data_IF_090795481350
#
_entry.id   IF_090795481350
#
_cell.length_a   1.000
_cell.length_b   1.000
_cell.length_c   1.000
_cell.angle_alpha   90.00
_cell.angle_beta   90.00
_cell.angle_gamma   90.00
#
_symmetry.space_group_name_H-M   'P 1'
#
loop_
_entity.id
_entity.type
_entity.pdbx_description
1 polymer ?
#
# COMPACT_ATOMS: atom_id res chain seq x y z
N UNK A 1 0.14 -19.44 7.36
CA UNK A 1 -0.14 -18.08 7.73
C UNK A 1 -1.93 -18.51 7.64
N UNK A 2 -2.49 -18.19 8.98
CA UNK A 2 -3.76 -18.61 9.66
C UNK A 2 -4.63 -17.52 9.19
N UNK A 3 -5.85 -17.72 7.96
CA UNK A 3 -6.85 -16.89 8.22
C UNK A 3 -7.63 -16.41 6.44
N UNK A 4 -6.31 -15.85 5.98
CA UNK A 4 -6.50 -14.44 4.86
C UNK A 4 -6.11 -15.93 3.46
N UNK A 5 -6.30 -17.10 3.28
CA UNK A 5 -5.72 -17.85 1.87
C UNK A 5 -4.48 -17.22 1.13
N UNK A 6 -3.77 -16.18 1.66
CA UNK A 6 -2.95 -15.27 0.85
C UNK A 6 -3.40 -14.76 0.14
N UNK A 7 -5.04 -14.42 0.17
CA UNK A 7 -5.26 -13.70 -1.07
C UNK A 7 -5.28 -11.84 -0.88
N UNK A 8 -4.84 -10.96 -1.83
CA UNK A 8 -4.32 -9.67 -1.81
C UNK A 8 -5.75 -8.93 -0.91
N UNK A 9 -6.85 -8.64 -1.77
CA UNK A 9 -7.95 -7.80 -0.95
C UNK A 9 -8.04 -7.78 0.39
N UNK A 10 -8.79 -9.56 1.04
CA UNK A 10 -9.11 -9.38 2.33
C UNK A 10 -7.47 -9.09 3.45
N UNK A 11 -6.60 -9.48 2.77
CA UNK A 11 -5.27 -9.02 3.52
C UNK A 11 -4.88 -7.26 3.43
N UNK A 12 -5.79 -6.98 2.77
CA UNK A 12 -6.03 -5.27 2.50
C UNK A 12 -6.92 -4.61 3.22
N UNK A 13 -7.75 -5.79 3.43
CA UNK A 13 -9.05 -4.79 4.25
C UNK A 13 -8.75 -5.04 5.60
N UNK A 14 -8.04 -5.90 6.47
CA UNK A 14 -7.55 -6.18 7.69
C UNK A 14 -6.62 -4.98 8.03
N UNK A 15 -5.57 -4.61 7.42
CA UNK A 15 -5.02 -4.01 7.49
C UNK A 15 -5.33 -2.36 7.55
N UNK A 16 -6.28 -1.97 6.41
CA UNK A 16 -7.31 -0.54 6.63
C UNK A 16 -7.97 -0.78 7.48
N UNK A 17 -8.78 -1.75 8.18
CA UNK A 17 -9.83 -2.18 9.57
C UNK A 17 -8.64 -1.63 10.88
N UNK A 18 -8.11 -2.16 10.62
CA UNK A 18 -6.58 -2.09 11.90
C UNK A 18 -6.12 -1.29 12.27
N UNK A 19 -5.56 -0.07 10.73
CA UNK A 19 -5.71 1.19 10.74
C UNK A 19 -6.13 2.48 11.66
N UNK A 20 -8.09 2.21 11.00
CA UNK A 20 -9.12 2.71 11.32
C UNK A 20 -9.35 2.80 13.27
N UNK A 21 -8.98 1.15 13.70
CA UNK A 21 -8.84 1.21 14.80
C UNK A 21 -7.72 1.58 15.81
N UNK A 22 -7.15 2.40 14.69
CA UNK A 22 -6.07 3.24 15.43
C UNK A 22 -6.58 4.56 15.10
N UNK A 23 -7.35 5.05 14.60
CA UNK A 23 -7.69 6.47 14.16
C UNK A 23 -6.89 6.83 13.54
N UNK A 24 -6.74 5.95 11.73
CA UNK A 24 -5.84 6.52 10.80
C UNK A 24 -4.67 6.65 11.20
N UNK A 25 -4.19 6.56 12.17
CA UNK A 25 -2.71 6.24 12.85
C UNK A 25 -1.56 5.91 12.45
N UNK A 26 -1.92 4.41 12.13
CA UNK A 26 -0.75 3.81 11.44
C UNK A 26 -0.06 4.10 10.40
N UNK A 27 -1.35 4.24 9.38
CA UNK A 27 -1.20 4.66 7.23
C UNK A 27 -0.82 5.86 7.45
N UNK A 28 -1.03 6.85 8.24
CA UNK A 28 -1.44 8.61 7.74
C UNK A 28 0.06 8.47 7.44
N UNK A 29 -0.35 9.44 6.07
CA UNK A 29 0.82 9.71 5.40
C UNK A 29 1.24 9.02 4.22
N UNK A 30 0.94 7.77 3.91
CA UNK A 30 1.10 6.55 3.26
C UNK A 30 1.11 7.00 1.70
N UNK A 31 -0.12 7.29 1.55
CA UNK A 31 -0.74 7.71 -0.33
C UNK A 31 0.54 9.55 -0.66
N UNK A 32 0.72 10.25 0.35
CA UNK A 32 1.87 11.12 0.43
C UNK A 32 3.46 10.21 0.04
N UNK A 33 3.47 9.48 0.66
CA UNK A 33 5.05 8.58 1.07
C UNK A 33 4.49 7.81 -0.80
N UNK A 34 3.42 7.22 -0.59
CA UNK A 34 3.90 6.13 -2.36
C UNK A 34 3.93 7.55 -3.55
N UNK A 35 3.38 8.62 -3.02
CA UNK A 35 3.42 9.99 -4.15
C UNK A 35 5.04 9.97 -4.51
N UNK A 36 5.94 10.22 -3.49
CA UNK A 36 7.15 10.63 -3.41
C UNK A 36 8.21 9.68 -3.92
N UNK A 37 7.70 8.25 -3.51
CA UNK A 37 8.87 7.27 -3.43
C UNK A 37 8.20 6.77 -5.37
N UNK A 38 7.09 6.90 -6.16
CA UNK A 38 7.13 7.08 -7.31
C UNK A 38 7.30 8.26 -8.02
N UNK A 39 7.53 9.48 -7.49
CA UNK A 39 7.86 10.46 -8.32
C UNK A 39 6.14 11.01 -9.08
N UNK A 40 5.43 10.77 -8.85
CA UNK A 40 4.08 11.19 -9.43
C UNK A 40 2.94 11.44 -8.19
N UNK A 41 2.18 12.32 -8.53
CA UNK A 41 1.10 12.37 -7.95
C UNK A 41 -0.03 11.31 -8.42
N UNK A 42 -0.97 11.00 -7.45
CA UNK A 42 -2.21 10.12 -8.36
C UNK A 42 -3.14 10.07 -6.92
N UNK A 43 -4.51 9.95 -8.10
CA UNK A 43 -5.82 9.96 -7.18
C UNK A 43 -6.08 8.52 -6.86
N UNK A 44 -5.52 7.39 -7.43
CA UNK A 44 -5.94 6.12 -7.57
C UNK A 44 -5.33 5.32 -5.97
N UNK A 45 -6.54 4.81 -5.38
CA UNK A 45 -6.33 4.48 -3.95
C UNK A 45 -5.18 3.52 -4.44
N UNK A 46 -4.44 3.63 -2.96
CA UNK A 46 -3.09 3.28 -2.20
C UNK A 46 -3.05 1.52 -2.65
N UNK A 47 -4.32 0.85 -2.53
CA UNK A 47 -4.76 -0.62 -2.63
C UNK A 47 -4.72 -1.03 -4.34
N UNK A 48 -5.12 0.04 -5.43
CA UNK A 48 -4.71 -0.09 -6.48
C UNK A 48 -3.31 0.00 -7.15
N UNK A 49 -2.76 0.97 -6.40
CA UNK A 49 -1.51 1.15 -6.80
C UNK A 49 -0.27 0.16 -6.28
N UNK A 50 -0.27 -0.39 -4.95
CA UNK A 50 0.11 -1.57 -4.64
C UNK A 50 0.23 -2.82 -5.77
N UNK A 51 -1.09 -3.11 -6.15
CA UNK A 51 -1.25 -4.18 -6.94
C UNK A 51 -0.33 -3.77 -8.11
N UNK A 52 -0.52 -2.30 -8.79
CA UNK A 52 -0.28 -2.32 -10.14
C UNK A 52 1.80 -2.23 -9.92
N UNK A 53 2.16 -2.24 -8.82
CA UNK A 53 3.27 -2.44 -8.76
C UNK A 53 3.51 -3.77 -8.33
N UNK A 54 2.85 -4.53 -8.06
CA UNK A 54 2.99 -6.40 -7.99
C UNK A 54 2.81 -6.79 -8.92
N UNK A 55 1.95 -6.43 -10.16
CA UNK A 55 1.84 -7.36 -10.73
C UNK A 55 1.11 -6.04 -12.46
N UNK A 56 1.98 -5.93 -12.71
CA UNK A 56 1.95 -4.90 -13.48
C UNK A 56 1.55 -5.45 -15.43
N UNK A 57 1.58 -6.59 -14.94
CA UNK A 57 0.79 -6.73 -16.07
C UNK A 57 -0.63 -7.55 -16.18
N UNK A 58 -1.16 -6.91 -14.90
CA UNK A 58 -2.46 -7.33 -14.46
C UNK A 58 -3.33 -6.28 -14.60
N UNK A 59 -4.15 -6.23 -16.14
CA UNK A 59 -5.41 -5.45 -15.44
C UNK A 59 -6.93 -6.25 -15.37
N UNK A 60 -7.22 -4.86 -14.60
CA UNK A 60 -8.48 -5.66 -13.61
C UNK A 60 -9.29 -4.26 -13.72
N UNK A 61 -10.57 -3.93 -13.53
CA UNK A 61 -11.47 -3.52 -12.99
C UNK A 61 -12.31 -3.34 -11.86
N UNK A 62 -11.71 -3.09 -10.73
CA UNK A 62 -12.31 -2.79 -9.55
C UNK A 62 -11.95 -4.13 -9.17
N UNK A 63 -11.99 -4.10 -7.24
CA UNK A 63 -11.76 -5.02 -6.55
C UNK A 63 -12.44 -6.44 -6.84
N UNK A 64 -14.31 -5.87 -7.33
CA UNK A 64 -15.61 -7.15 -7.26
C UNK A 64 -15.02 -8.01 -8.77
N UNK A 65 -13.97 -7.52 -9.36
CA UNK A 65 -13.77 -8.81 -10.38
C UNK A 65 -12.46 -9.30 -10.48
N UNK A 66 -11.37 -9.05 -9.43
CA UNK A 66 -10.23 -9.43 -9.15
C UNK A 66 -9.93 -10.74 -8.91
N UNK A 67 -9.75 -10.81 -9.96
CA UNK A 67 -9.24 -12.80 -9.93
C UNK A 67 -7.54 -12.73 -9.57
N UNK A 68 -6.82 -13.70 -8.66
CA UNK A 68 -5.76 -13.60 -8.91
C UNK A 68 -5.32 -15.15 -8.46
N UNK A 69 -4.64 -15.57 -9.51
CA UNK A 69 -3.88 -16.87 -9.30
C UNK A 69 -3.42 -17.02 -8.22
N UNK A 70 -2.91 -18.10 -7.17
CA UNK A 70 -2.41 -17.88 -5.91
C UNK A 70 -0.98 -17.42 -5.84
N UNK A 71 -0.11 -17.84 -6.92
CA UNK A 71 1.16 -16.88 -6.84
C UNK A 71 0.89 -15.51 -6.77
N UNK A 72 0.38 -14.96 -7.81
CA UNK A 72 -0.40 -13.63 -7.97
C UNK A 72 -0.31 -12.81 -6.83
N UNK A 73 -1.23 -13.81 -5.97
CA UNK A 73 -2.18 -13.20 -4.29
C UNK A 73 -0.68 -13.13 -3.23
N UNK A 74 0.00 -13.86 -3.56
CA UNK A 74 1.35 -14.28 -2.57
C UNK A 74 2.31 -12.87 -3.03
N UNK A 75 2.67 -12.90 -4.20
CA UNK A 75 3.52 -11.64 -4.60
C UNK A 75 2.92 -10.16 -4.12
N UNK A 76 1.20 -10.11 -4.03
CA UNK A 76 0.67 -9.02 -4.12
C UNK A 76 0.61 -8.55 -2.94
N UNK A 77 0.25 -9.56 -1.98
CA UNK A 77 0.53 -9.72 -0.03
C UNK A 77 2.56 -9.48 0.16
N UNK A 78 3.08 -9.91 -0.21
CA UNK A 78 4.41 -9.69 -0.30
C UNK A 78 4.88 -8.08 -0.45
N UNK A 79 4.30 -7.61 -1.39
CA UNK A 79 4.96 -6.36 -1.73
C UNK A 79 3.43 -5.61 -0.85
N UNK A 80 3.04 -5.46 -0.62
CA UNK A 80 1.95 -5.14 0.51
C UNK A 80 2.59 -4.80 1.68
N UNK A 81 3.13 -5.85 2.37
CA UNK A 81 3.74 -5.84 3.64
C UNK A 81 5.26 -5.22 3.64
N UNK A 82 5.50 -5.31 2.47
CA UNK A 82 6.64 -4.69 1.95
C UNK A 82 6.94 -3.19 1.88
N UNK A 83 5.94 -2.47 1.16
CA UNK A 83 5.56 -1.23 1.10
C UNK A 83 5.26 -0.57 2.44
N UNK A 84 4.49 -1.41 3.38
CA UNK A 84 4.21 -1.12 4.65
C UNK A 84 5.12 -0.67 6.06
N UNK A 85 5.79 -1.64 5.30
CA UNK A 85 7.22 -1.73 6.53
C UNK A 85 8.23 -0.44 5.99
N UNK A 86 8.53 -0.36 4.55
CA UNK A 86 9.38 0.26 4.12
C UNK A 86 8.92 1.97 4.59
N UNK A 87 7.38 1.73 4.42
CA UNK A 87 6.84 3.22 5.10
C UNK A 87 7.07 3.39 6.53
N UNK A 88 6.55 2.88 7.23
CA UNK A 88 6.98 2.20 8.52
C UNK A 88 8.16 3.15 9.08
N UNK A 89 9.06 2.51 8.77
CA UNK A 89 10.69 2.64 8.80
C UNK A 89 10.30 4.50 8.70
N UNK A 90 10.46 4.88 7.20
CA UNK A 90 10.34 6.41 6.92
C UNK A 90 9.27 7.11 7.93
N UNK A 91 7.90 6.86 8.42
CA UNK A 91 7.52 7.09 9.68
C UNK A 91 7.86 7.46 10.91
N UNK A 92 8.82 6.14 11.48
CA UNK A 92 9.51 6.14 12.06
C UNK A 92 10.57 6.87 12.76
N UNK A 93 11.22 7.65 11.59
CA UNK A 93 12.49 8.53 11.62
C UNK A 93 11.62 9.70 11.32
N UNK A 94 11.81 11.05 12.23
CA UNK A 94 11.34 12.34 12.18
C UNK A 94 11.90 13.08 11.28
N UNK A 95 13.23 13.11 10.79
CA UNK A 95 14.08 13.36 9.51
C UNK A 95 13.81 13.40 8.26
N UNK A 96 12.98 11.43 8.38
CA UNK A 96 12.43 10.90 6.69
C UNK A 96 11.41 11.43 6.58
N UNK A 97 10.16 11.24 7.60
CA UNK A 97 9.76 11.83 7.92
C UNK A 97 8.79 13.60 7.03
N UNK A 98 9.87 14.35 7.94
CA UNK A 98 9.93 15.72 7.62
C UNK A 98 10.38 16.13 5.74
N UNK A 99 11.43 15.10 5.58
CA UNK A 99 12.08 15.43 4.50
C UNK A 99 11.00 14.87 3.20
N UNK A 100 10.00 13.80 3.45
CA UNK A 100 8.80 13.21 2.67
C UNK A 100 8.30 14.28 2.60
N UNK A 101 6.90 14.97 3.46
CA UNK A 101 6.46 15.98 3.45
C UNK A 101 6.90 17.23 2.29
N UNK A 102 8.43 17.49 2.86
CA UNK A 102 8.06 18.67 2.21
C UNK A 102 8.28 17.79 0.89
N UNK A 103 9.33 17.05 0.32
CA UNK A 103 9.23 16.65 -1.22
C UNK A 103 7.78 16.52 -1.57
N UNK A 104 6.84 16.05 -0.95
CA UNK A 104 5.45 15.84 -1.25
C UNK A 104 5.01 17.06 -1.70
N UNK A 105 5.07 18.20 -0.75
CA UNK A 105 4.68 19.37 -1.57
C UNK A 105 5.47 20.07 -2.79
N UNK A 106 6.40 19.38 -3.23
CA UNK A 106 7.62 19.77 -4.66
C UNK A 106 6.64 18.85 -5.51
N UNK A 107 6.23 18.16 -5.36
CA UNK A 107 5.73 17.32 -6.45
C UNK A 107 5.03 18.00 -7.63
#
# INVERSE_FOLDING_TARGET
MYGLRGTYYPTSMFIMGFDQARAGGLLRGFHEWLAVRNGELSSQHWLGRVLAEALPDLSFRGFENLHLEPEQGRQAVDRLFSLVLEFLAVRDDPRALASMYARYHSL
#
